data_IF_982789935329
#
_entry.id   IF_982789935329
#
_cell.length_a   1.000
_cell.length_b   1.000
_cell.length_c   1.000
_cell.angle_alpha   90.00
_cell.angle_beta   90.00
_cell.angle_gamma   90.00
#
_symmetry.space_group_name_H-M   'P 1'
#
loop_
_entity.id
_entity.type
_entity.pdbx_description
1 polymer ?
#
# COMPACT_ATOMS: atom_id res chain seq x y z
N UNK A 1 -5.93 -11.99 -18.36
CA UNK A 1 -5.26 -11.85 -16.94
C UNK A 1 -3.87 -11.48 -16.81
N UNK A 2 -3.86 -10.15 -16.39
CA UNK A 2 -2.13 -10.18 -15.84
C UNK A 2 -1.53 -10.84 -15.18
N UNK A 3 -0.41 -11.63 -15.34
CA UNK A 3 0.19 -12.96 -14.19
C UNK A 3 0.69 -12.41 -13.18
N UNK A 4 0.68 -10.82 -13.14
CA UNK A 4 1.03 -10.55 -11.50
C UNK A 4 0.13 -9.54 -10.94
N UNK A 5 -1.07 -9.15 -11.88
CA UNK A 5 -1.88 -8.64 -11.46
C UNK A 5 -2.80 -8.55 -9.80
N UNK A 6 -2.70 -7.65 -9.58
CA UNK A 6 -3.52 -7.67 -7.75
C UNK A 6 -2.42 -8.35 -7.28
N UNK A 7 -0.88 -7.91 -7.07
CA UNK A 7 0.06 -8.70 -6.35
C UNK A 7 0.50 -7.44 -5.49
N UNK A 8 0.62 -7.20 -4.74
CA UNK A 8 1.54 -6.48 -3.73
C UNK A 8 2.69 -7.05 -2.84
N UNK A 9 4.02 -6.10 -3.02
CA UNK A 9 4.93 -7.02 -2.74
C UNK A 9 6.46 -5.61 -2.51
N UNK A 10 7.37 -6.74 -1.83
CA UNK A 10 8.45 -5.36 -1.96
C UNK A 10 9.56 -5.38 -2.61
N UNK A 11 9.68 -4.61 -3.17
CA UNK A 11 10.92 -4.59 -4.17
C UNK A 11 12.53 -5.33 -3.64
N UNK A 12 13.01 -6.22 -4.64
CA UNK A 12 14.38 -6.28 -4.87
C UNK A 12 14.99 -6.02 -5.73
N UNK A 13 16.26 -5.59 -5.85
CA UNK A 13 17.01 -4.90 -7.42
C UNK A 13 17.96 -5.52 -7.27
N UNK A 14 18.86 -5.38 -5.59
CA UNK A 14 20.02 -6.83 -5.53
C UNK A 14 20.10 -7.90 -4.92
N UNK A 15 20.92 -8.51 -5.20
CA UNK A 15 21.15 -9.85 -4.33
C UNK A 15 20.92 -10.05 -2.81
N UNK A 16 21.60 -8.76 -2.21
CA UNK A 16 21.81 -8.36 -0.79
C UNK A 16 19.66 -8.46 -0.44
N UNK A 17 19.35 -7.19 -1.09
CA UNK A 17 18.10 -6.91 -0.74
C UNK A 17 17.39 -8.21 -0.87
N UNK A 18 17.31 -9.04 -1.90
CA UNK A 18 16.41 -10.39 -2.23
C UNK A 18 16.34 -11.87 -1.62
N UNK A 19 18.00 -11.58 -1.01
CA UNK A 19 17.93 -13.12 -0.03
C UNK A 19 17.67 -12.46 1.69
N UNK A 20 17.41 -10.88 1.56
CA UNK A 20 17.12 -10.30 2.93
C UNK A 20 16.07 -10.92 3.00
N UNK A 21 15.14 -10.28 1.98
CA UNK A 21 13.34 -10.38 1.92
C UNK A 21 13.00 -11.73 1.96
N UNK A 22 13.52 -12.56 1.38
CA UNK A 22 13.24 -13.76 1.07
C UNK A 22 13.28 -14.68 2.38
N UNK A 23 14.42 -14.45 3.47
CA UNK A 23 14.93 -14.49 4.59
C UNK A 23 13.37 -14.38 5.56
N UNK A 24 13.08 -13.38 5.43
CA UNK A 24 11.86 -12.72 6.35
C UNK A 24 10.42 -13.03 5.38
N UNK A 25 10.53 -13.95 4.74
CA UNK A 25 9.35 -14.72 4.10
C UNK A 25 8.02 -13.73 3.96
N UNK A 26 8.54 -12.53 3.09
CA UNK A 26 7.47 -11.50 2.50
C UNK A 26 7.39 -11.88 1.06
N UNK A 27 6.05 -11.20 0.57
CA UNK A 27 6.21 -11.25 -0.78
C UNK A 27 7.50 -10.27 -1.40
N UNK A 28 7.84 -10.76 -2.79
CA UNK A 28 8.67 -9.76 -3.27
C UNK A 28 8.67 -10.11 -4.61
N UNK A 29 8.75 -8.41 -5.20
CA UNK A 29 9.12 -8.98 -6.70
C UNK A 29 10.71 -8.27 -6.82
N UNK A 30 11.29 -9.41 -7.39
CA UNK A 30 12.52 -9.49 -7.88
C UNK A 30 12.63 -9.24 -8.97
N UNK A 31 13.38 -7.35 -9.29
CA UNK A 31 13.47 -6.71 -10.92
C UNK A 31 14.78 -7.06 -11.10
N UNK A 32 15.05 -8.01 -12.42
CA UNK A 32 16.19 -8.01 -12.72
C UNK A 32 16.09 -7.23 -14.44
N UNK A 33 17.47 -7.83 -15.35
CA UNK A 33 17.54 -7.16 -16.55
C UNK A 33 16.75 -8.05 -17.28
N UNK A 34 15.97 -9.20 -17.29
CA UNK A 34 15.18 -9.55 -17.92
C UNK A 34 13.91 -10.01 -17.18
N UNK A 35 13.37 -9.01 -16.39
CA UNK A 35 12.01 -9.05 -16.22
C UNK A 35 11.63 -8.47 -14.52
N UNK A 36 10.73 -8.96 -14.31
CA UNK A 36 10.39 -9.27 -12.97
C UNK A 36 9.70 -10.48 -12.91
N UNK A 37 10.25 -11.08 -11.39
CA UNK A 37 9.57 -12.42 -10.75
C UNK A 37 8.79 -11.79 -9.39
N UNK A 38 8.15 -12.84 -9.25
CA UNK A 38 7.28 -12.25 -8.10
C UNK A 38 6.92 -13.67 -7.35
N UNK A 39 7.71 -13.38 -5.55
CA UNK A 39 7.63 -14.85 -5.08
C UNK A 39 7.21 -14.94 -3.71
N UNK A 40 6.86 -16.01 -3.45
CA UNK A 40 6.92 -17.25 -3.72
C UNK A 40 6.77 -18.06 -4.69
N UNK A 41 5.39 -17.77 -5.45
CA UNK A 41 5.07 -17.95 -6.59
C UNK A 41 5.76 -18.45 -7.95
N UNK A 42 6.82 -17.83 -8.16
CA UNK A 42 7.95 -17.38 -8.75
C UNK A 42 6.87 -17.62 -9.96
N UNK A 43 6.57 -16.77 -10.44
CA UNK A 43 5.48 -16.33 -11.54
C UNK A 43 6.63 -15.31 -12.03
N UNK A 44 7.09 -15.38 -13.29
CA UNK A 44 8.00 -14.18 -13.78
C UNK A 44 6.92 -13.16 -15.21
N UNK A 45 7.22 -12.15 -15.28
CA UNK A 45 6.74 -11.27 -16.51
C UNK A 45 8.08 -10.64 -17.06
N UNK A 46 8.03 -10.21 -18.23
CA UNK A 46 8.68 -9.08 -18.96
C UNK A 46 8.56 -7.64 -18.96
N UNK A 47 9.12 -6.89 -18.62
CA UNK A 47 9.28 -5.91 -18.30
C UNK A 47 8.53 -4.54 -19.15
N UNK A 48 8.43 -5.20 -20.40
CA UNK A 48 7.80 -4.90 -21.47
C UNK A 48 6.44 -4.96 -21.64
N UNK A 49 5.70 -5.62 -20.79
CA UNK A 49 4.49 -5.89 -20.17
C UNK A 49 4.21 -5.42 -19.62
N UNK A 50 4.65 -3.94 -18.21
CA UNK A 50 4.55 -3.45 -17.32
C UNK A 50 3.90 -1.82 -17.29
N UNK A 51 3.27 -1.45 -17.26
CA UNK A 51 2.58 0.08 -17.27
C UNK A 51 3.19 0.47 -16.25
N UNK A 52 4.56 1.78 -16.23
CA UNK A 52 4.96 2.23 -15.30
C UNK A 52 5.84 3.36 -15.99
N UNK A 53 5.75 4.62 -15.59
CA UNK A 53 6.52 5.33 -15.60
C UNK A 53 8.01 5.45 -14.81
N UNK A 54 7.70 4.37 -14.01
CA UNK A 54 8.30 4.79 -12.41
C UNK A 54 9.63 3.48 -12.62
N UNK A 55 9.84 2.43 -13.17
CA UNK A 55 10.13 1.45 -12.74
C UNK A 55 11.90 1.41 -13.01
N UNK A 56 13.08 2.88 -13.70
CA UNK A 56 13.95 3.32 -12.84
C UNK A 56 14.01 4.09 -12.02
N UNK A 57 12.96 3.95 -10.94
CA UNK A 57 13.34 4.55 -10.12
C UNK A 57 12.82 3.91 -9.02
N UNK A 58 12.64 2.89 -8.73
CA UNK A 58 12.10 1.65 -7.83
C UNK A 58 13.28 1.21 -7.56
N UNK A 59 13.61 1.68 -5.91
CA UNK A 59 14.74 1.17 -5.17
C UNK A 59 14.46 -0.64 -4.15
N UNK A 60 15.62 -0.56 -3.92
CA UNK A 60 15.63 -1.93 -2.87
C UNK A 60 14.37 -1.42 -1.58
N UNK A 61 13.65 -2.32 -1.06
CA UNK A 61 12.54 -2.46 -0.32
C UNK A 61 11.50 -1.51 -0.45
N UNK A 62 11.39 -0.42 -1.59
CA UNK A 62 10.03 -0.13 -1.84
C UNK A 62 8.83 -1.01 -2.28
N UNK A 63 7.90 -0.54 -1.45
CA UNK A 63 6.67 -1.35 -1.58
C UNK A 63 5.77 -1.27 -2.47
N UNK A 64 5.38 -2.02 -3.33
CA UNK A 64 4.63 -1.67 -5.09
C UNK A 64 3.63 -2.87 -4.91
N UNK A 65 2.67 -2.24 -5.72
CA UNK A 65 1.36 -3.42 -6.27
C UNK A 65 1.32 -3.14 -7.62
N UNK A 66 0.78 -4.33 -8.11
CA UNK A 66 0.67 -3.90 -9.82
C UNK A 66 -1.28 -4.52 -9.80
N UNK A 67 -2.00 -3.56 -10.13
CA UNK A 67 -3.05 -3.83 -10.97
C UNK A 67 -3.72 -4.69 -11.53
N UNK A 68 -5.14 -5.34 -11.32
CA UNK A 68 -5.58 -6.46 -12.35
C UNK A 68 -5.39 -5.66 -14.13
N UNK A 69 -4.91 -4.66 -14.65
CA UNK A 69 -4.66 -3.97 -15.75
C UNK A 69 -3.29 -4.13 -15.79
N UNK A 70 -2.51 -4.84 -15.14
CA UNK A 70 -0.88 -4.73 -14.86
C UNK A 70 0.00 -2.98 -14.76
N UNK A 71 -0.86 -2.05 -14.08
CA UNK A 71 -0.03 -1.02 -13.59
C UNK A 71 0.50 -1.02 -12.47
N UNK A 72 2.01 -1.01 -12.52
CA UNK A 72 2.30 -0.99 -11.35
C UNK A 72 2.68 0.67 -10.54
N UNK A 73 2.25 0.30 -9.24
CA UNK A 73 2.36 1.67 -8.43
C UNK A 73 3.03 1.54 -6.94
N UNK A 74 3.88 2.45 -6.94
CA UNK A 74 5.04 2.29 -5.87
C UNK A 74 3.74 3.11 -4.58
N UNK A 75 3.58 1.95 -3.31
CA UNK A 75 3.01 2.57 -2.69
C UNK A 75 3.39 3.21 -1.41
N UNK A 76 4.79 2.93 -1.54
CA UNK A 76 5.94 3.08 -0.34
C UNK A 76 6.83 3.49 -1.02
N UNK A 77 7.60 4.31 -0.99
CA UNK A 77 9.04 4.62 -1.01
C UNK A 77 10.12 4.54 0.06
N UNK A 78 11.29 3.54 -0.23
CA UNK A 78 11.91 3.05 1.22
C UNK A 78 12.36 4.30 2.36
N UNK A 79 12.73 5.31 1.37
CA UNK A 79 13.29 6.76 1.74
C UNK A 79 12.23 7.81 2.51
N UNK A 80 11.19 7.21 2.57
CA UNK A 80 10.06 8.65 3.06
C UNK A 80 10.54 8.02 4.17
N UNK A 81 9.91 9.08 5.31
CA UNK A 81 10.18 8.95 7.01
C UNK A 81 8.33 8.53 7.31
N UNK A 82 7.96 8.81 6.72
CA UNK A 82 6.30 8.64 6.94
C UNK A 82 5.09 7.93 6.20
N UNK A 83 4.40 7.01 6.46
CA UNK A 83 3.37 6.28 5.13
C UNK A 83 1.90 7.41 5.81
N UNK A 84 0.92 6.77 4.90
CA UNK A 84 -0.02 7.26 4.12
C UNK A 84 -1.11 5.69 4.22
N UNK A 85 -1.27 5.57 5.16
CA UNK A 85 -2.74 3.99 5.33
C UNK A 85 -4.04 4.66 4.31
N UNK A 86 -4.86 4.23 3.37
CA UNK A 86 -5.53 5.17 2.20
C UNK A 86 -6.87 3.99 2.66
N UNK A 87 -7.76 4.28 3.72
CA UNK A 87 -9.06 2.88 4.04
C UNK A 87 -9.57 3.01 2.46
N UNK A 88 -9.92 3.82 2.12
CA UNK A 88 -11.12 4.24 0.55
C UNK A 88 -11.53 5.35 0.52
N UNK A 89 -12.27 5.91 -0.60
CA UNK A 89 -12.67 6.58 -0.66
C UNK A 89 -14.69 7.30 -0.25
N UNK A 90 -15.01 6.20 0.41
CA UNK A 90 -16.47 6.20 0.60
C UNK A 90 -16.19 7.30 1.86
N UNK A 91 -17.17 8.46 1.82
CA UNK A 91 -17.35 9.93 2.86
C UNK A 91 -18.93 10.00 2.56
N UNK A 92 -19.38 10.32 3.71
CA UNK A 92 -20.68 10.98 4.01
C UNK A 92 -20.30 12.38 4.30
N UNK A 93 -19.17 12.58 3.86
CA UNK A 93 -19.41 14.43 3.31
C UNK A 93 -19.23 15.21 2.29
N UNK A 94 -19.57 15.97 1.88
CA UNK A 94 -19.61 16.49 0.23
C UNK A 94 -18.50 18.07 0.39
N UNK A 95 -17.48 17.94 1.14
CA UNK A 95 -16.57 19.28 0.94
C UNK A 95 -16.39 19.74 -0.03
N UNK A 96 -16.44 21.17 -0.77
CA UNK A 96 -16.11 21.45 -1.84
C UNK A 96 -15.03 21.52 -2.09
N UNK A 97 -13.65 21.60 -1.32
CA UNK A 97 -12.55 21.48 -1.30
C UNK A 97 -11.44 19.89 -1.69
N UNK A 98 -12.49 18.94 -1.86
CA UNK A 98 -12.18 17.39 -1.56
C UNK A 98 -11.82 17.19 -2.97
N UNK A 99 -10.44 16.51 -3.20
CA UNK A 99 -9.39 16.20 -4.36
C UNK A 99 -10.33 14.69 -4.79
N UNK A 100 -11.38 14.55 -4.48
CA UNK A 100 -11.76 13.19 -4.41
C UNK A 100 -13.39 13.79 -5.45
N UNK A 101 -13.58 13.39 -6.76
CA UNK A 101 -15.11 13.17 -7.18
C UNK A 101 -16.60 12.67 -6.37
N UNK A 102 -17.25 13.26 -6.76
CA UNK A 102 -18.54 13.27 -5.21
C UNK A 102 -18.73 11.52 -6.53
N UNK A 103 -18.47 10.87 -7.70
CA UNK A 103 -18.69 9.51 -8.12
C UNK A 103 -17.72 8.55 -7.37
N UNK A 104 -16.33 8.95 -6.69
CA UNK A 104 -15.17 8.21 -6.37
C UNK A 104 -15.80 8.13 -5.04
N UNK A 105 -16.18 9.34 -3.92
CA UNK A 105 -17.03 9.19 -2.53
C UNK A 105 -17.91 8.52 -2.87
N UNK A 106 -18.97 8.21 -3.61
CA UNK A 106 -20.33 7.20 -3.92
C UNK A 106 -19.94 5.76 -3.90
N UNK A 107 -19.40 5.59 -5.07
CA UNK A 107 -19.10 4.31 -5.52
C UNK A 107 -18.25 3.64 -4.49
N UNK A 108 -17.37 4.47 -3.10
CA UNK A 108 -16.78 3.40 -2.07
C UNK A 108 -15.65 2.90 -2.61
N UNK A 109 -14.17 3.06 -3.78
CA UNK A 109 -13.60 2.62 -4.00
C UNK A 109 -12.71 2.21 -2.10
N UNK A 110 -12.17 1.14 -1.84
CA UNK A 110 -11.60 0.49 -1.26
C UNK A 110 -10.57 -0.60 -1.52
N UNK A 111 -9.72 -0.64 -0.50
CA UNK A 111 -8.57 -1.84 -0.99
C UNK A 111 -9.24 -3.00 0.18
N UNK A 112 -8.87 -4.13 -0.40
CA UNK A 112 -9.37 -4.93 0.38
C UNK A 112 -8.82 -5.06 1.92
N UNK A 113 -9.41 -5.76 2.89
CA UNK A 113 -8.70 -6.14 4.10
C UNK A 113 -7.06 -6.45 3.57
N UNK A 114 -7.13 -7.60 2.74
CA UNK A 114 -5.58 -8.49 2.82
C UNK A 114 -5.21 -7.34 2.73
N UNK A 115 -5.14 -6.94 1.70
CA UNK A 115 -4.16 -5.33 0.98
C UNK A 115 -3.80 -4.82 1.74
N UNK A 116 -4.74 -4.18 2.45
CA UNK A 116 -4.55 -2.97 3.46
C UNK A 116 -3.44 -3.47 4.80
N UNK A 117 -3.95 -4.86 4.96
CA UNK A 117 -2.94 -4.68 6.49
C UNK A 117 -1.47 -5.79 5.96
N UNK A 118 -1.76 -6.14 4.71
CA UNK A 118 -0.35 -6.70 4.06
C UNK A 118 0.90 -5.16 3.70
N UNK A 119 0.00 -4.35 3.31
CA UNK A 119 0.40 -2.79 3.51
C UNK A 119 1.14 -2.60 4.39
N UNK A 120 0.58 -2.40 5.65
CA UNK A 120 0.80 -2.27 7.24
C UNK A 120 1.91 -3.17 7.48
N UNK A 121 2.48 -4.44 7.12
CA UNK A 121 2.87 -5.43 7.35
C UNK A 121 4.34 -4.84 6.95
N UNK A 122 4.31 -4.60 5.80
CA UNK A 122 5.61 -3.96 4.82
C UNK A 122 6.21 -3.03 5.32
N UNK A 123 5.42 -1.88 5.65
CA UNK A 123 6.24 -0.81 6.29
C UNK A 123 7.33 -1.00 7.17
N UNK A 124 8.61 -0.14 6.85
CA UNK A 124 9.28 -0.43 7.80
C UNK A 124 9.32 -0.06 9.40
N UNK A 125 9.66 -0.05 10.17
CA UNK A 125 9.68 0.13 11.40
C UNK A 125 10.41 1.52 12.11
N UNK A 126 10.60 2.08 11.48
CA UNK A 126 11.34 3.76 11.51
C UNK A 126 10.76 4.98 11.14
N UNK A 127 9.40 4.27 10.58
CA UNK A 127 8.76 5.59 10.30
C UNK A 127 8.34 6.67 11.55
N UNK A 128 8.28 8.04 11.20
CA UNK A 128 8.29 9.00 12.63
C UNK A 128 6.57 9.02 12.34
N UNK A 129 6.12 9.38 11.44
CA UNK A 129 4.44 9.07 11.90
C UNK A 129 3.40 8.28 10.26
N UNK A 130 2.68 7.43 10.74
CA UNK A 130 1.44 7.12 10.09
C UNK A 130 0.69 8.15 9.88
N UNK A 131 -0.07 8.41 8.55
CA UNK A 131 -1.29 8.93 8.63
C UNK A 131 -2.00 7.93 8.29
N UNK A 132 -3.58 7.91 8.90
CA UNK A 132 -4.99 6.99 8.43
C UNK A 132 -5.66 8.11 7.59
N UNK A 133 -6.24 7.88 6.27
CA UNK A 133 -7.10 8.58 5.31
C UNK A 133 -8.02 8.12 4.72
N UNK A 134 -8.58 8.70 4.02
CA UNK A 134 -9.13 8.05 3.47
C UNK A 134 -10.36 9.27 2.96
N UNK A 135 -11.58 8.84 2.15
CA UNK A 135 -12.95 9.84 2.45
C UNK A 135 -12.97 10.02 3.76
N UNK A 136 -13.85 8.86 4.32
CA UNK A 136 -13.91 9.23 6.11
C UNK A 136 -13.75 7.71 6.34
N UNK A 137 -12.33 7.63 6.98
CA UNK A 137 -11.79 6.39 7.96
C UNK A 137 -12.75 5.71 8.82
N UNK A 138 -13.47 7.02 9.35
CA UNK A 138 -14.80 6.49 10.52
C UNK A 138 -15.39 5.32 10.11
N UNK A 139 -16.48 5.44 8.45
CA UNK A 139 -17.28 4.64 8.17
C UNK A 139 -17.29 3.21 7.61
N UNK A 140 -15.70 3.14 7.73
CA UNK A 140 -15.30 1.35 7.75
C UNK A 140 -15.06 0.97 9.20
N UNK A 141 -15.60 1.37 9.84
CA UNK A 141 -15.07 0.93 11.52
C UNK A 141 -14.61 0.15 11.38
N UNK A 142 -14.69 -1.28 11.29
CA UNK A 142 -14.42 -2.15 11.34
C UNK A 142 -12.78 -2.70 10.90
N UNK A 143 -12.54 -1.91 9.83
CA UNK A 143 -11.39 -2.30 9.25
C UNK A 143 -10.62 -0.62 9.87
N UNK A 144 -11.02 0.07 10.28
CA UNK A 144 -10.16 1.19 10.61
C UNK A 144 -9.89 0.98 11.75
N UNK A 145 -10.45 -0.14 12.92
CA UNK A 145 -9.99 -0.18 14.31
C UNK A 145 -9.41 -1.71 13.94
N UNK A 146 -9.41 -2.12 12.82
CA UNK A 146 -8.26 -3.70 12.79
C UNK A 146 -6.95 -2.95 12.11
N UNK A 147 -7.30 -2.05 11.27
CA UNK A 147 -5.61 -1.44 10.72
C UNK A 147 -4.92 -0.28 11.36
N UNK A 148 -5.71 -0.11 12.77
CA UNK A 148 -5.32 0.44 14.08
C UNK A 148 -4.57 -0.46 14.60
N UNK A 149 -4.97 -1.18 15.43
CA UNK A 149 -4.50 -2.07 16.36
C UNK A 149 -3.68 -3.09 15.64
N UNK A 150 -3.44 -3.24 13.84
CA UNK A 150 -2.03 -3.77 13.19
C UNK A 150 -1.15 -2.30 13.34
N UNK A 151 -0.91 -0.98 13.81
CA UNK A 151 -0.10 -0.20 13.65
C UNK A 151 0.42 -0.05 14.68
N UNK A 152 -0.19 -0.11 15.91
CA UNK A 152 -0.03 -0.04 17.56
C UNK A 152 0.59 -1.32 17.85
N UNK A 153 0.56 -2.48 17.05
CA UNK A 153 1.18 -3.50 17.37
C UNK A 153 2.44 -3.27 16.78
N UNK A 154 2.68 -3.32 15.58
CA UNK A 154 4.12 -3.43 14.81
C UNK A 154 4.62 -1.75 15.06
N UNK A 155 4.02 -0.75 15.76
CA UNK A 155 4.48 0.59 15.40
C UNK A 155 4.13 1.31 17.06
N UNK A 156 5.00 0.43 18.48
CA UNK A 156 4.38 1.45 19.51
C UNK A 156 4.42 2.57 19.89
N UNK A 157 5.85 3.12 19.48
CA UNK A 157 6.36 4.35 19.14
C UNK A 157 5.76 5.64 18.35
N UNK A 158 5.29 4.89 17.16
CA UNK A 158 5.14 5.74 16.21
C UNK A 158 3.85 6.68 16.16
N UNK A 159 3.93 7.66 15.69
CA UNK A 159 2.90 9.00 15.75
C UNK A 159 1.91 8.67 14.41
N UNK A 160 0.79 8.44 15.43
CA UNK A 160 -0.73 8.13 14.23
C UNK A 160 -1.06 8.82 13.89
N UNK A 161 -1.58 9.90 12.75
CA UNK A 161 -2.68 11.17 12.82
C UNK A 161 -3.80 10.47 11.96
N UNK A 162 -5.15 10.70 12.81
CA UNK A 162 -6.18 10.21 11.70
C UNK A 162 -6.77 11.37 11.25
N UNK A 163 -6.93 11.60 10.26
CA UNK A 163 -7.93 12.77 9.55
C UNK A 163 -8.79 12.12 9.16
N UNK A 164 -9.94 12.62 9.51
CA UNK A 164 -11.47 12.79 9.61
C UNK A 164 -12.44 13.48 9.54
N UNK A 165 -13.48 13.50 9.03
CA UNK A 165 -14.38 14.72 9.46
C UNK A 165 -14.87 15.12 10.66
N UNK A 166 -14.51 13.93 11.58
CA UNK A 166 -15.35 13.93 12.83
C UNK A 166 -16.67 13.36 13.00
N UNK A 167 -17.63 13.42 12.04
CA UNK A 167 -19.01 13.21 12.09
C UNK A 167 -19.84 11.84 12.99
N UNK A 168 -18.82 10.81 12.73
CA UNK A 168 -18.87 9.45 13.55
C UNK A 168 -18.25 9.43 14.74
N UNK A 169 -17.73 10.37 15.11
CA UNK A 169 -17.10 10.21 16.98
C UNK A 169 -17.67 11.16 17.81
N UNK A 170 -19.31 11.70 17.66
CA UNK A 170 -19.40 12.56 18.78
C UNK A 170 -20.69 11.84 19.50
N UNK A 171 -20.94 10.32 19.20
CA UNK A 171 -21.60 9.32 20.40
C UNK A 171 -20.96 8.25 21.03
#
# INVERSE_FOLDING_TARGET
DYPLGNKMAIIARSDKAFNTLMERGVEVMHITENGITYYPENVSQSLEGIKTDHLGKLCDYDIVEISDTGILYRAFANNEADSTVFLGAKCNSNCIMCPASDAERRKGFSYSREILLKYIDYLPFDLEYIVITGGEPTMQTSLFLEALDRIREKFPHTQVLLLTNGRSLSD
#
